data_IF_476277531653
#
_entry.id   IF_476277531653
#
_cell.length_a   1.000
_cell.length_b   1.000
_cell.length_c   1.000
_cell.angle_alpha   90.00
_cell.angle_beta   90.00
_cell.angle_gamma   90.00
#
_symmetry.space_group_name_H-M   'P 1'
#
loop_
_entity.id
_entity.type
_entity.pdbx_description
1 polymer ?
#
# COMPACT_ATOMS: atom_id res chain seq x y z
N UNK A 1 -21.44 44.17 24.51
CA UNK A 1 -20.48 42.76 23.70
C UNK A 1 -19.90 42.22 24.68
N UNK A 2 -20.26 41.04 25.35
CA UNK A 2 -20.46 40.33 26.60
C UNK A 2 -18.89 39.54 26.83
N UNK A 3 -18.80 39.55 28.27
CA UNK A 3 -17.34 38.53 28.75
C UNK A 3 -17.62 36.94 28.15
N UNK A 4 -18.78 36.78 27.96
CA UNK A 4 -19.14 35.56 27.10
C UNK A 4 -18.11 34.98 26.10
N UNK A 5 -18.07 36.06 24.93
CA UNK A 5 -17.06 35.50 23.99
C UNK A 5 -15.74 34.98 24.04
N UNK A 6 -14.70 35.54 25.56
CA UNK A 6 -13.95 34.90 25.68
C UNK A 6 -13.61 33.32 26.17
N UNK A 7 -14.34 32.42 26.11
CA UNK A 7 -14.85 31.03 26.98
C UNK A 7 -14.56 30.07 25.53
N UNK A 8 -14.92 30.79 24.48
CA UNK A 8 -14.60 29.99 23.40
C UNK A 8 -13.60 30.34 22.74
N UNK A 9 -12.67 29.40 23.11
CA UNK A 9 -11.59 29.68 22.29
C UNK A 9 -12.12 29.44 20.60
N UNK A 10 -11.32 30.20 19.40
CA UNK A 10 -10.92 30.17 18.43
C UNK A 10 -11.28 28.71 17.68
N UNK A 11 -12.52 28.32 16.88
CA UNK A 11 -12.44 27.09 16.46
C UNK A 11 -11.04 27.13 15.91
N UNK A 12 -10.27 26.66 15.71
CA UNK A 12 -9.35 26.17 14.90
C UNK A 12 -10.00 26.06 13.19
N UNK A 13 -8.73 26.25 12.50
CA UNK A 13 -9.25 26.39 10.96
C UNK A 13 -9.31 25.21 10.48
N UNK A 14 -9.93 24.55 9.78
CA UNK A 14 -10.00 23.05 9.51
C UNK A 14 -8.42 22.90 8.52
N UNK A 15 -8.15 21.18 8.67
CA UNK A 15 -6.75 21.28 7.83
C UNK A 15 -7.18 20.90 6.43
N UNK A 16 -7.01 21.67 5.22
CA UNK A 16 -7.52 21.02 4.01
C UNK A 16 -6.22 21.07 3.30
N UNK A 17 -4.72 21.12 3.48
CA UNK A 17 -3.70 20.79 2.72
C UNK A 17 -2.69 20.50 3.84
N UNK A 18 -1.40 19.99 3.73
CA UNK A 18 -0.47 20.00 4.11
C UNK A 18 0.14 21.17 4.37
N UNK A 19 -0.25 22.09 4.25
CA UNK A 19 1.13 23.55 4.99
C UNK A 19 -0.25 23.70 5.83
N UNK A 20 -1.84 23.55 5.79
CA UNK A 20 -2.63 24.23 6.72
C UNK A 20 -2.14 23.03 8.01
N UNK A 21 -1.82 22.33 7.79
CA UNK A 21 -1.45 20.90 8.84
C UNK A 21 0.00 21.31 9.33
N UNK A 22 1.17 21.59 8.45
CA UNK A 22 2.51 21.79 9.17
C UNK A 22 2.33 23.26 9.77
N UNK A 23 1.76 24.34 9.41
CA UNK A 23 1.48 25.83 10.15
C UNK A 23 0.78 25.47 11.62
N UNK A 24 -0.33 24.56 11.56
CA UNK A 24 -0.66 23.95 12.77
C UNK A 24 0.26 23.29 14.10
N UNK A 25 0.87 22.23 13.60
CA UNK A 25 1.60 21.87 13.97
C UNK A 25 2.63 22.93 14.24
N UNK A 26 3.25 23.64 13.65
CA UNK A 26 4.67 24.50 13.88
C UNK A 26 4.03 25.23 15.07
N UNK A 27 2.73 25.95 15.23
CA UNK A 27 2.31 26.68 15.93
C UNK A 27 1.82 26.11 18.21
N UNK A 28 2.11 24.82 17.46
CA UNK A 28 2.46 23.48 18.95
C UNK A 28 3.52 23.06 19.31
N UNK A 29 4.54 22.99 18.47
CA UNK A 29 6.05 22.54 18.37
C UNK A 29 6.33 22.28 19.65
N UNK A 30 6.01 23.68 20.14
CA UNK A 30 7.11 23.56 21.64
C UNK A 30 6.28 22.79 22.83
N UNK A 31 4.71 22.86 22.86
CA UNK A 31 4.28 21.74 23.76
C UNK A 31 4.33 20.49 23.64
N UNK A 32 4.51 20.49 22.35
CA UNK A 32 4.39 18.65 21.79
C UNK A 32 5.46 18.76 22.34
N UNK A 33 7.07 18.84 22.06
CA UNK A 33 8.69 18.89 22.39
C UNK A 33 8.34 18.61 23.57
N UNK A 34 8.03 19.39 24.00
CA UNK A 34 8.28 19.19 25.87
C UNK A 34 7.23 17.67 26.45
N UNK A 35 6.13 17.59 25.84
CA UNK A 35 5.31 15.65 26.03
C UNK A 35 6.21 14.72 25.81
N UNK A 36 7.02 14.78 24.52
CA UNK A 36 7.53 13.85 23.67
C UNK A 36 9.11 13.52 25.11
N UNK A 37 9.24 14.76 25.07
CA UNK A 37 10.98 14.53 25.95
C UNK A 37 10.57 14.24 27.47
N UNK A 38 9.60 14.33 27.96
CA UNK A 38 9.13 14.31 29.11
C UNK A 38 8.63 12.49 29.35
N UNK A 39 8.00 12.11 28.71
CA UNK A 39 6.96 11.30 28.45
C UNK A 39 5.95 10.70 29.03
N UNK A 40 5.36 12.25 29.86
CA UNK A 40 4.12 12.41 30.53
C UNK A 40 3.07 12.89 29.80
N UNK A 41 1.82 12.11 30.14
CA UNK A 41 0.67 12.02 29.20
C UNK A 41 0.25 12.44 28.10
N UNK A 42 1.43 11.97 27.24
CA UNK A 42 1.57 11.35 25.66
C UNK A 42 0.50 11.17 25.08
N UNK A 43 -0.36 10.66 25.33
CA UNK A 43 -2.04 9.94 24.90
C UNK A 43 -2.88 11.32 24.90
N UNK A 44 -2.94 12.32 26.10
CA UNK A 44 -4.09 13.36 25.89
C UNK A 44 -3.11 14.53 25.29
N UNK A 45 -2.01 14.79 25.62
CA UNK A 45 -1.36 16.23 25.20
C UNK A 45 -0.20 16.17 24.07
N UNK A 46 -0.66 15.03 23.24
CA UNK A 46 -0.18 14.92 22.36
C UNK A 46 -0.87 14.03 20.84
N UNK A 47 -1.19 12.65 21.28
CA UNK A 47 -2.46 11.72 20.35
C UNK A 47 -3.54 12.31 20.03
N UNK A 48 -4.02 12.75 21.36
CA UNK A 48 -5.42 12.97 21.33
C UNK A 48 -5.95 14.64 19.92
N UNK A 49 -4.53 15.13 20.13
CA UNK A 49 -4.44 16.61 19.35
C UNK A 49 -4.18 16.09 17.80
N UNK A 50 -3.45 15.22 17.75
CA UNK A 50 -2.32 15.00 16.17
C UNK A 50 -3.67 14.22 15.55
N UNK A 51 -3.94 13.33 15.89
CA UNK A 51 -5.29 12.28 15.12
C UNK A 51 -5.79 12.96 14.72
N UNK A 52 -7.14 13.66 15.02
CA UNK A 52 -8.16 14.53 14.62
C UNK A 52 -7.27 14.81 13.39
N UNK A 53 -6.33 15.94 13.36
CA UNK A 53 -5.39 16.68 12.63
C UNK A 53 -5.37 16.18 11.04
N UNK A 54 -4.68 14.96 11.52
CA UNK A 54 -4.37 13.65 10.41
C UNK A 54 -5.42 13.23 9.78
N UNK A 55 -6.31 12.84 10.65
CA UNK A 55 -8.22 12.77 9.73
C UNK A 55 -8.80 13.29 8.92
N UNK A 56 -8.55 15.04 9.13
CA UNK A 56 -8.62 16.23 8.90
C UNK A 56 -8.36 16.14 6.90
N UNK A 57 -7.25 15.72 6.89
CA UNK A 57 -6.55 15.66 6.03
C UNK A 57 -6.61 14.37 5.01
N UNK A 58 -7.16 13.15 5.51
CA UNK A 58 -6.67 11.84 5.24
C UNK A 58 -7.06 10.88 6.35
N UNK A 59 -7.70 9.72 6.21
CA UNK A 59 -7.43 8.06 6.84
C UNK A 59 -6.28 7.55 6.56
N UNK A 60 -6.05 6.52 7.47
CA UNK A 60 -4.85 5.90 6.91
C UNK A 60 -3.51 6.56 7.28
N UNK A 61 -3.50 7.69 8.23
CA UNK A 61 -2.02 8.12 8.65
C UNK A 61 -2.40 7.64 10.26
N UNK A 62 -1.00 6.43 10.65
CA UNK A 62 -0.90 6.44 11.54
C UNK A 62 0.67 7.10 12.01
N UNK A 63 1.09 6.90 13.30
CA UNK A 63 2.26 7.60 13.50
C UNK A 63 2.73 7.20 15.03
N UNK A 64 4.31 7.33 14.93
CA UNK A 64 5.42 7.08 16.27
C UNK A 64 6.29 8.00 16.74
N UNK A 65 5.92 8.46 17.76
CA UNK A 65 6.90 9.18 18.64
C UNK A 65 7.53 9.11 19.67
N UNK A 66 8.90 9.51 20.08
CA UNK A 66 9.79 9.62 20.68
C UNK A 66 11.09 10.86 20.13
N UNK A 67 12.11 10.35 21.34
CA UNK A 67 13.03 11.35 21.27
C UNK A 67 14.11 10.71 20.38
N UNK A 68 14.56 11.25 19.48
CA UNK A 68 15.42 10.62 18.55
C UNK A 68 17.01 10.82 19.14
N UNK A 69 17.47 11.63 20.03
CA UNK A 69 18.57 12.34 20.47
C UNK A 69 17.78 12.87 22.14
N UNK A 70 18.68 13.03 22.85
CA UNK A 70 18.68 14.44 24.26
C UNK A 70 17.85 15.58 23.91
N UNK A 71 18.32 16.00 22.25
CA UNK A 71 17.48 16.94 21.76
C UNK A 71 16.30 17.29 20.93
N UNK A 72 16.65 16.55 19.99
CA UNK A 72 15.43 16.56 19.28
C UNK A 72 14.38 15.43 19.22
N UNK A 73 13.35 15.85 19.30
CA UNK A 73 11.98 14.79 19.00
C UNK A 73 12.06 14.21 18.01
N UNK A 74 11.81 13.00 17.19
CA UNK A 74 11.08 12.68 16.05
C UNK A 74 9.56 11.82 16.04
N UNK A 75 8.91 12.30 15.13
CA UNK A 75 7.59 12.12 14.38
C UNK A 75 7.67 11.12 13.09
N UNK A 76 7.92 9.93 13.32
CA UNK A 76 7.52 8.60 12.45
C UNK A 76 6.02 8.83 12.01
N UNK A 77 5.80 9.36 10.40
CA UNK A 77 4.44 8.95 9.76
C UNK A 77 4.38 7.56 9.22
N UNK A 78 3.28 6.70 9.30
CA UNK A 78 3.60 5.26 8.61
C UNK A 78 1.82 5.15 8.08
N UNK A 79 1.94 4.53 6.86
CA UNK A 79 0.39 4.12 5.95
C UNK A 79 0.47 2.87 6.89
N UNK A 80 1.01 2.23 7.65
CA UNK A 80 0.58 0.94 8.71
C UNK A 80 0.45 -0.54 7.48
N UNK A 81 1.18 -0.17 6.29
CA UNK A 81 1.51 -1.08 5.12
C UNK A 81 0.60 -1.29 4.54
N UNK A 82 -0.60 -0.35 4.76
CA UNK A 82 -1.41 -0.12 3.30
C UNK A 82 -0.42 0.65 2.38
N UNK A 83 -0.57 0.09 1.19
CA UNK A 83 0.53 0.27 -0.22
C UNK A 83 0.09 1.63 -0.52
N UNK A 84 -1.56 1.84 -0.45
CA UNK A 84 -1.80 3.06 -1.69
C UNK A 84 -1.86 4.19 -0.74
N UNK A 85 -1.58 3.99 0.86
CA UNK A 85 -1.49 5.87 1.71
C UNK A 85 0.31 5.85 1.61
N UNK A 86 1.52 5.22 1.51
CA UNK A 86 2.22 5.21 0.90
C UNK A 86 2.93 6.98 0.37
N UNK A 87 2.08 7.15 -0.30
CA UNK A 87 2.28 8.51 -1.51
C UNK A 87 2.12 9.66 -0.47
N UNK A 88 0.83 9.29 0.18
CA UNK A 88 0.53 10.36 0.92
C UNK A 88 1.17 10.51 2.18
N UNK A 89 1.67 9.80 3.05
CA UNK A 89 3.11 9.75 4.06
C UNK A 89 4.42 10.61 3.60
N UNK A 90 4.94 10.01 2.52
CA UNK A 90 5.92 10.77 1.70
C UNK A 90 5.44 11.84 1.79
N UNK A 91 4.70 12.31 0.56
CA UNK A 91 4.38 13.59 0.25
C UNK A 91 3.98 15.00 2.05
N UNK A 92 3.56 13.96 2.51
CA UNK A 92 2.81 14.92 4.26
C UNK A 92 4.42 15.16 4.47
N UNK A 93 5.83 14.21 4.49
CA UNK A 93 7.04 14.39 5.03
C UNK A 93 8.03 15.43 4.32
N UNK A 94 7.70 15.09 3.44
CA UNK A 94 8.03 15.65 2.49
C UNK A 94 8.01 17.69 2.39
N UNK A 95 6.94 17.50 2.35
CA UNK A 95 6.19 18.82 2.62
C UNK A 95 6.85 19.78 4.13
N UNK A 96 7.16 18.76 4.62
CA UNK A 96 7.01 19.54 6.01
C UNK A 96 8.35 20.55 6.42
N UNK A 97 8.07 21.72 6.89
CA UNK A 97 8.78 22.70 7.25
C UNK A 97 9.94 22.66 8.03
N UNK A 98 11.23 22.84 7.93
CA UNK A 98 12.39 22.63 9.32
C UNK A 98 11.63 23.72 10.60
N UNK A 99 11.50 22.64 11.56
CA UNK A 99 11.50 22.87 12.59
C UNK A 99 12.43 22.78 13.69
N UNK A 100 12.84 23.48 14.58
CA UNK A 100 14.00 23.31 15.77
C UNK A 100 13.66 22.30 16.40
N UNK A 101 14.46 21.12 17.00
CA UNK A 101 14.30 19.92 17.75
C UNK A 101 13.47 19.19 17.40
N UNK A 102 13.06 18.89 16.17
CA UNK A 102 11.76 18.01 15.32
C UNK A 102 12.55 17.79 13.95
N UNK A 103 12.30 16.46 13.71
CA UNK A 103 12.77 15.70 13.14
C UNK A 103 11.03 14.81 12.19
N UNK A 104 11.25 14.60 10.94
CA UNK A 104 10.05 13.94 10.86
C UNK A 104 10.26 13.10 9.63
N UNK A 105 9.99 12.11 9.85
CA UNK A 105 10.34 10.80 9.11
C UNK A 105 8.85 10.20 8.03
N UNK A 106 8.98 9.60 7.15
CA UNK A 106 8.22 8.91 6.79
C UNK A 106 8.66 7.50 6.57
N UNK A 107 7.54 6.57 6.45
CA UNK A 107 7.25 5.12 6.74
C UNK A 107 8.81 5.02 8.08
N UNK A 108 8.86 3.70 8.64
CA UNK A 108 9.58 2.96 9.55
C UNK A 108 10.58 2.67 8.72
N UNK A 109 11.81 3.61 9.01
CA UNK A 109 13.29 3.29 8.62
C UNK A 109 13.67 1.82 9.20
N UNK A 110 14.44 0.99 8.06
CA UNK A 110 14.88 -0.11 8.59
C UNK A 110 16.18 0.38 10.18
N UNK A 111 15.86 -0.86 11.02
CA UNK A 111 16.88 -0.76 11.81
C UNK A 111 17.90 -1.80 11.38
N UNK A 112 19.45 -1.63 12.06
CA UNK A 112 20.46 -2.90 12.35
C UNK A 112 20.05 -4.06 12.92
N UNK A 113 20.25 -5.17 12.53
CA UNK A 113 19.80 -6.03 13.33
C UNK A 113 19.81 -6.55 14.70
N UNK A 114 21.29 -5.98 15.57
CA UNK A 114 21.44 -6.09 16.84
C UNK A 114 20.59 -5.27 17.36
N UNK A 115 19.94 -4.14 16.57
CA UNK A 115 18.68 -3.37 17.41
C UNK A 115 17.11 -3.22 17.20
N UNK A 116 17.08 -4.65 16.66
CA UNK A 116 16.10 -5.42 16.44
C UNK A 116 15.43 -6.35 17.00
N UNK A 117 14.56 -6.14 18.39
CA UNK A 117 13.74 -7.60 19.04
C UNK A 117 12.63 -6.61 20.00
N UNK A 118 11.59 -7.84 19.47
CA UNK A 118 9.94 -7.35 19.70
C UNK A 118 9.49 -8.74 20.96
N UNK A 119 8.83 -7.99 21.37
CA UNK A 119 7.93 -9.20 22.30
C UNK A 119 6.46 -9.07 22.48
N UNK A 120 5.76 -9.96 22.29
CA UNK A 120 4.17 -10.04 21.79
C UNK A 120 3.78 -11.07 22.17
N UNK A 121 3.21 -10.88 23.63
CA UNK A 121 2.51 -11.73 24.31
C UNK A 121 3.93 -12.49 24.85
N UNK A 122 3.93 -14.16 25.02
CA UNK A 122 5.32 -14.87 25.68
C UNK A 122 6.19 -15.24 24.80
N UNK A 123 5.74 -14.42 23.19
CA UNK A 123 7.12 -14.77 22.36
C UNK A 123 8.05 -13.71 22.12
N UNK A 124 9.37 -13.57 22.01
CA UNK A 124 10.69 -12.87 21.13
C UNK A 124 10.34 -12.85 20.01
N UNK A 125 10.65 -12.24 18.88
CA UNK A 125 11.23 -12.10 17.73
C UNK A 125 12.02 -11.39 17.57
N UNK A 126 13.75 -11.80 17.40
CA UNK A 126 15.07 -11.17 17.54
C UNK A 126 15.46 -12.45 16.58
N UNK A 127 17.06 -11.92 16.02
CA UNK A 127 18.05 -12.69 15.28
C UNK A 127 18.28 -13.99 15.78
N UNK A 128 17.94 -14.45 16.42
CA UNK A 128 18.66 -15.56 16.96
C UNK A 128 17.51 -16.94 16.96
N UNK A 129 16.34 -16.36 16.83
CA UNK A 129 15.01 -17.61 17.12
C UNK A 129 14.00 -17.11 15.46
N UNK A 130 14.67 -16.56 14.65
CA UNK A 130 13.99 -16.39 13.50
C UNK A 130 15.45 -16.87 11.97
N UNK A 131 14.60 -17.50 11.41
CA UNK A 131 15.43 -18.05 10.26
C UNK A 131 14.57 -18.52 9.31
N UNK A 132 15.18 -18.15 8.21
CA UNK A 132 14.57 -18.16 6.86
C UNK A 132 15.16 -18.87 5.59
N UNK A 133 14.02 -19.41 4.69
CA UNK A 133 14.73 -19.64 3.19
C UNK A 133 13.77 -19.32 2.18
N UNK A 134 14.39 -18.83 0.80
CA UNK A 134 13.83 -18.84 -0.20
C UNK A 134 13.09 -20.14 -0.96
N UNK A 135 11.89 -19.70 -2.01
CA UNK A 135 11.16 -20.81 -2.70
C UNK A 135 11.37 -19.80 -4.04
N UNK A 136 12.14 -20.83 -4.99
CA UNK A 136 12.76 -20.78 -5.96
C UNK A 136 11.42 -21.64 -7.49
N UNK A 137 10.91 -20.40 -8.08
CA UNK A 137 9.76 -20.44 -8.78
C UNK A 137 10.14 -20.45 -10.15
N UNK A 138 10.42 -21.82 -10.73
CA UNK A 138 10.92 -22.08 -12.42
C UNK A 138 10.24 -21.31 -13.31
N UNK A 139 9.38 -21.07 -13.27
CA UNK A 139 7.98 -20.18 -13.93
C UNK A 139 8.20 -18.66 -13.47
N UNK A 140 8.32 -18.34 -12.31
CA UNK A 140 8.43 -16.87 -11.68
C UNK A 140 9.86 -16.53 -11.32
N UNK A 141 10.34 -16.23 -12.00
CA UNK A 141 12.16 -16.32 -11.63
C UNK A 141 12.37 -14.85 -10.47
N UNK A 142 11.68 -14.16 -10.70
CA UNK A 142 11.96 -12.76 -10.13
C UNK A 142 10.50 -12.22 -8.68
N UNK A 143 10.23 -13.98 -8.73
CA UNK A 143 9.60 -13.90 -7.11
C UNK A 143 9.98 -14.06 -6.37
N UNK A 144 9.83 -13.71 -5.38
CA UNK A 144 10.37 -13.47 -3.70
C UNK A 144 9.29 -13.62 -2.84
N UNK A 145 9.58 -14.82 -2.90
CA UNK A 145 8.72 -16.06 -2.35
C UNK A 145 9.55 -16.26 -0.79
N UNK A 146 9.29 -16.08 0.39
CA UNK A 146 10.47 -16.30 1.60
C UNK A 146 9.45 -17.52 2.46
N UNK A 147 10.12 -18.29 3.33
CA UNK A 147 9.69 -18.53 4.04
C UNK A 147 10.65 -18.64 5.46
N UNK A 148 9.52 -18.16 6.59
CA UNK A 148 10.23 -17.61 7.70
C UNK A 148 9.63 -19.03 8.29
N UNK A 149 10.94 -19.51 9.37
CA UNK A 149 10.84 -20.10 10.56
C UNK A 149 11.33 -19.86 12.00
N UNK A 150 10.26 -19.91 12.95
CA UNK A 150 10.17 -19.46 14.33
C UNK A 150 10.79 -20.50 15.00
N UNK A 151 11.64 -20.45 15.65
CA UNK A 151 12.07 -21.48 16.78
C UNK A 151 10.96 -22.34 17.81
N UNK A 152 10.16 -20.73 18.55
CA UNK A 152 9.28 -21.51 19.37
C UNK A 152 7.59 -21.95 18.39
N UNK A 153 8.00 -21.35 16.94
CA UNK A 153 6.09 -21.67 16.58
C UNK A 153 5.55 -23.10 16.98
N UNK A 154 4.14 -22.25 17.88
CA UNK A 154 2.83 -23.29 18.43
C UNK A 154 1.97 -22.83 17.03
N UNK A 155 1.17 -24.20 16.70
CA UNK A 155 -0.09 -24.21 15.75
C UNK A 155 -1.63 -22.97 16.75
N UNK A 156 -1.56 -23.16 17.78
CA UNK A 156 -2.54 -22.63 18.97
C UNK A 156 -2.53 -21.07 18.61
N UNK A 157 -1.11 -20.84 18.79
CA UNK A 157 -0.56 -19.76 18.31
C UNK A 157 0.25 -18.67 17.49
N UNK A 158 -0.32 -19.62 16.11
CA UNK A 158 -0.15 -18.93 15.09
C UNK A 158 -0.30 -17.51 14.60
N UNK A 159 -1.34 -16.86 15.40
CA UNK A 159 -2.00 -15.56 14.70
C UNK A 159 -0.85 -14.63 15.70
N UNK A 160 -0.43 -15.03 16.71
CA UNK A 160 0.94 -13.67 17.66
C UNK A 160 1.68 -14.23 16.63
N UNK A 161 2.10 -15.26 16.26
CA UNK A 161 3.75 -15.52 15.43
C UNK A 161 3.94 -14.76 14.48
N UNK A 162 2.19 -14.82 13.87
CA UNK A 162 2.72 -14.40 11.98
C UNK A 162 2.45 -12.68 12.41
N UNK A 163 1.66 -12.63 13.00
CA UNK A 163 1.98 -10.58 13.42
C UNK A 163 3.20 -10.47 14.32
N UNK A 164 3.94 -10.82 14.80
CA UNK A 164 4.77 -10.90 15.69
C UNK A 164 6.30 -10.58 14.66
N UNK A 165 6.43 -11.79 13.61
CA UNK A 165 6.59 -12.23 12.38
C UNK A 165 6.78 -10.40 11.13
N UNK A 166 5.76 -10.53 11.04
CA UNK A 166 5.53 -9.11 10.55
C UNK A 166 6.43 -7.79 10.75
N UNK A 167 5.70 -7.32 12.38
CA UNK A 167 6.23 -6.45 13.10
C UNK A 167 7.42 -6.40 13.01
N UNK A 168 8.59 -7.79 13.22
CA UNK A 168 9.99 -7.74 13.33
C UNK A 168 10.31 -7.52 12.04
N UNK A 169 10.28 -8.09 11.04
CA UNK A 169 10.39 -7.75 9.58
C UNK A 169 9.80 -6.20 9.43
N UNK A 170 8.86 -5.51 9.33
CA UNK A 170 8.80 -4.07 9.32
C UNK A 170 9.84 -3.48 9.94
N UNK A 171 10.22 -3.79 11.28
CA UNK A 171 11.47 -3.20 11.72
C UNK A 171 12.62 -3.54 11.34
N UNK A 172 12.89 -4.71 11.16
CA UNK A 172 14.48 -4.80 10.43
C UNK A 172 14.27 -4.52 8.98
N UNK A 173 13.47 -4.92 7.68
CA UNK A 173 13.79 -4.55 6.78
C UNK A 173 13.01 -2.88 6.43
N UNK A 174 12.56 -2.29 7.43
CA UNK A 174 12.20 -0.72 6.88
C UNK A 174 10.50 -1.35 6.54
N UNK A 175 9.55 -0.51 6.63
CA UNK A 175 8.35 -0.27 5.94
C UNK A 175 8.06 -0.52 4.63
N UNK A 176 8.48 0.18 3.73
CA UNK A 176 9.02 0.57 2.18
C UNK A 176 9.46 -1.00 1.85
N UNK A 177 10.36 -1.38 1.88
CA UNK A 177 10.92 -2.88 1.55
C UNK A 177 10.28 -4.16 1.98
N UNK A 178 9.88 -4.27 3.33
CA UNK A 178 8.94 -5.12 3.55
C UNK A 178 7.77 -5.51 3.08
N UNK A 179 7.04 -4.29 2.27
CA UNK A 179 6.15 -4.15 1.46
C UNK A 179 6.25 -4.44 0.33
N UNK A 180 6.92 -3.87 -0.51
CA UNK A 180 7.35 -3.83 -2.08
C UNK A 180 8.48 -4.87 -1.79
N UNK A 181 9.09 -5.47 -1.19
CA UNK A 181 10.61 -6.15 -2.07
C UNK A 181 9.66 -8.08 -1.62
N UNK A 182 9.80 -8.29 -0.67
CA UNK A 182 8.31 -9.82 -0.45
C UNK A 182 7.46 -10.09 -0.85
N UNK A 183 6.96 -11.07 -2.14
CA UNK A 183 6.21 -11.33 -2.44
C UNK A 183 5.21 -11.99 -1.80
N UNK A 184 5.32 -12.82 -1.03
CA UNK A 184 5.01 -13.87 -0.08
C UNK A 184 5.56 -14.21 0.85
N UNK A 185 5.37 -14.26 1.85
CA UNK A 185 5.56 -14.72 3.35
C UNK A 185 5.10 -16.04 3.70
N UNK A 186 5.69 -17.38 3.90
CA UNK A 186 5.02 -17.94 5.01
C UNK A 186 5.75 -18.29 6.07
N UNK A 187 4.98 -18.24 7.78
CA UNK A 187 5.39 -18.87 8.93
C UNK A 187 4.89 -20.14 9.39
N UNK A 188 6.15 -20.80 9.41
CA UNK A 188 6.31 -22.07 9.90
C UNK A 188 7.25 -22.35 10.88
N UNK A 189 7.28 -23.78 11.75
CA UNK A 189 7.52 -24.01 12.57
C UNK A 189 8.83 -24.48 11.87
N UNK A 190 9.89 -24.50 12.71
CA UNK A 190 11.88 -25.35 12.53
C UNK A 190 11.81 -26.64 12.20
N UNK A 191 10.16 -27.79 12.33
CA UNK A 191 10.48 -29.09 11.97
C UNK A 191 9.73 -29.37 10.50
N UNK A 192 8.81 -27.75 10.28
CA UNK A 192 8.43 -28.36 8.74
C UNK A 192 8.90 -27.35 7.88
N UNK A 193 10.56 -27.10 7.90
CA UNK A 193 11.28 -26.47 6.92
C UNK A 193 11.78 -27.76 6.14
N UNK A 194 11.48 -27.74 4.70
CA UNK A 194 12.06 -28.48 3.39
C UNK A 194 13.36 -27.54 3.06
N UNK A 195 13.93 -26.85 3.28
CA UNK A 195 15.40 -27.11 3.15
C UNK A 195 15.91 -25.95 3.91
N UNK A 196 17.70 -25.83 3.57
CA UNK A 196 18.37 -25.14 4.80
C UNK A 196 17.85 -24.36 4.99
N UNK A 197 17.76 -23.72 6.52
CA UNK A 197 17.33 -22.09 7.48
C UNK A 197 18.59 -21.89 7.04
N UNK A 198 18.35 -20.36 6.91
CA UNK A 198 19.66 -19.38 6.64
C UNK A 198 19.39 -18.40 8.18
N UNK A 199 20.01 -17.86 8.75
CA UNK A 199 20.22 -16.84 9.57
C UNK A 199 19.56 -15.61 9.30
N UNK A 200 17.84 -15.36 10.12
CA UNK A 200 17.58 -13.93 9.70
C UNK A 200 18.33 -12.76 8.76
N UNK A 201 19.56 -12.83 9.81
CA UNK A 201 20.79 -11.18 9.44
C UNK A 201 20.74 -11.24 8.17
N UNK A 202 20.76 -12.47 7.32
CA UNK A 202 21.07 -12.37 6.10
C UNK A 202 20.42 -12.17 4.81
N UNK A 203 18.68 -12.09 5.55
CA UNK A 203 17.38 -11.97 4.34
C UNK A 203 17.57 -9.88 3.86
N UNK A 204 17.40 -9.38 4.69
CA UNK A 204 18.05 -8.07 3.80
C UNK A 204 19.60 -7.96 3.08
N UNK A 205 20.04 -8.73 2.91
CA UNK A 205 21.25 -8.55 2.57
C UNK A 205 21.11 -9.68 0.90
N UNK A 206 20.07 -10.43 1.10
CA UNK A 206 19.04 -11.58 0.33
C UNK A 206 18.10 -10.73 -0.85
N UNK A 207 17.52 -9.90 -0.21
CA UNK A 207 16.48 -8.75 -0.38
C UNK A 207 17.09 -7.96 -1.57
N UNK A 208 18.25 -7.24 -1.02
CA UNK A 208 19.06 -6.37 -1.77
C UNK A 208 19.44 -6.86 -3.20
N UNK A 209 20.12 -7.97 -2.88
CA UNK A 209 20.49 -8.77 -4.37
C UNK A 209 19.29 -8.95 -5.33
N UNK A 210 17.79 -9.54 -4.68
CA UNK A 210 17.03 -10.04 -5.38
C UNK A 210 16.31 -8.39 -6.16
N UNK A 211 16.44 -7.47 -5.88
CA UNK A 211 16.09 -6.14 -6.10
C UNK A 211 16.76 -6.15 -7.26
N UNK A 212 18.33 -5.68 -7.08
CA UNK A 212 19.24 -5.33 -7.93
C UNK A 212 19.33 -6.57 -9.55
N UNK A 213 19.05 -7.79 -9.39
CA UNK A 213 18.81 -8.86 -10.09
C UNK A 213 17.98 -8.05 -11.37
N UNK A 214 16.47 -7.64 -10.41
CA UNK A 214 15.41 -7.48 -11.23
C UNK A 214 15.75 -5.87 -11.92
N UNK A 215 16.09 -5.02 -11.13
CA UNK A 215 16.55 -3.76 -11.88
C UNK A 215 17.43 -3.73 -13.00
N UNK A 216 18.28 -4.32 -12.87
CA UNK A 216 19.49 -4.82 -14.08
C UNK A 216 18.83 -5.90 -15.56
N UNK A 217 17.44 -6.28 -15.06
CA UNK A 217 16.53 -7.03 -16.28
C UNK A 217 15.39 -6.04 -16.62
N UNK A 218 14.90 -5.16 -15.68
CA UNK A 218 13.44 -4.77 -16.06
C UNK A 218 13.76 -2.95 -16.15
N UNK A 219 14.84 -2.23 -15.89
CA UNK A 219 15.04 -0.70 -15.50
C UNK A 219 14.55 -0.37 -16.67
N UNK A 220 14.10 0.64 -17.19
CA UNK A 220 14.15 1.27 -18.48
C UNK A 220 13.09 0.51 -19.72
N UNK A 221 12.41 -0.74 -19.28
CA UNK A 221 11.69 -1.47 -19.94
C UNK A 221 9.96 -0.54 -20.23
N UNK A 222 9.67 -0.58 -21.60
CA UNK A 222 8.80 0.30 -22.09
C UNK A 222 7.80 -0.56 -22.85
N UNK A 223 6.39 -0.33 -22.64
CA UNK A 223 5.45 -0.46 -23.95
C UNK A 223 4.51 0.21 -23.93
N UNK A 224 3.99 0.00 -25.49
CA UNK A 224 2.97 0.75 -26.36
C UNK A 224 2.23 -0.35 -26.31
N UNK A 225 0.66 0.37 -26.58
CA UNK A 225 -0.86 0.00 -26.37
C UNK A 225 -1.17 0.36 -27.65
N UNK A 226 -0.72 1.64 -28.88
CA UNK A 226 -1.26 1.82 -29.94
C UNK A 226 -2.11 1.03 -30.73
N UNK A 227 -1.18 0.11 -30.82
CA UNK A 227 -1.18 -1.30 -31.97
C UNK A 227 -1.71 -2.61 -31.35
N UNK A 228 -1.84 -2.64 -30.06
CA UNK A 228 -2.55 -3.81 -29.43
C UNK A 228 -3.65 -4.70 -29.58
N UNK A 229 -4.55 -5.11 -29.33
CA UNK A 229 -5.62 -6.57 -30.12
C UNK A 229 -6.35 -6.54 -28.93
N UNK A 230 -7.35 -6.43 -28.58
CA UNK A 230 -8.50 -6.90 -27.52
C UNK A 230 -9.29 -7.95 -27.86
N UNK A 231 -9.27 -8.60 -27.01
CA UNK A 231 -10.57 -9.69 -27.34
C UNK A 231 -11.35 -9.48 -26.23
N UNK A 232 -12.72 -10.08 -26.71
CA UNK A 232 -14.42 -9.43 -26.31
C UNK A 232 -14.58 -10.97 -25.74
N UNK A 233 -14.84 -11.61 -24.26
CA UNK A 233 -15.49 -12.49 -23.59
C UNK A 233 -16.84 -12.56 -23.02
N UNK A 234 -17.21 -13.28 -23.03
CA UNK A 234 -18.63 -13.46 -22.77
C UNK A 234 -18.97 -15.01 -21.66
N UNK A 235 -19.21 -14.92 -20.62
CA UNK A 235 -19.23 -15.78 -19.27
C UNK A 235 -20.94 -16.11 -18.75
N UNK A 236 -21.20 -16.91 -17.91
CA UNK A 236 -22.26 -16.74 -16.83
C UNK A 236 -22.11 -17.15 -15.79
N UNK A 237 -21.86 -16.49 -14.70
CA UNK A 237 -21.99 -16.04 -13.13
C UNK A 237 -22.46 -17.94 -12.25
N UNK A 238 -22.42 -18.50 -11.52
CA UNK A 238 -22.74 -18.93 -10.67
C UNK A 238 -24.03 -18.57 -10.21
N UNK A 239 -24.35 -17.32 -10.32
CA UNK A 239 -26.13 -17.30 -9.74
C UNK A 239 -26.88 -16.76 -11.13
N UNK A 240 -26.20 -17.35 -12.83
CA UNK A 240 -26.70 -17.21 -13.67
C UNK A 240 -26.86 -15.52 -14.17
N UNK A 241 -26.48 -14.98 -13.65
CA UNK A 241 -26.47 -13.43 -14.29
C UNK A 241 -24.89 -13.28 -15.81
N UNK A 242 -24.99 -12.43 -16.62
CA UNK A 242 -23.75 -12.48 -17.40
C UNK A 242 -23.08 -12.02 -17.31
N UNK A 243 -21.85 -11.96 -17.18
CA UNK A 243 -20.57 -11.60 -17.05
C UNK A 243 -19.99 -11.21 -18.81
N UNK A 244 -19.40 -9.91 -19.21
CA UNK A 244 -18.65 -9.34 -20.35
C UNK A 244 -17.22 -8.70 -19.77
N UNK A 245 -15.88 -9.04 -20.83
CA UNK A 245 -14.56 -8.84 -20.24
C UNK A 245 -14.27 -8.18 -21.51
N UNK A 246 -13.56 -7.23 -21.81
CA UNK A 246 -12.80 -7.28 -22.92
C UNK A 246 -11.56 -7.06 -22.62
N UNK A 247 -10.40 -7.32 -22.93
CA UNK A 247 -8.69 -7.64 -22.61
C UNK A 247 -8.13 -7.33 -23.38
N UNK A 248 -7.03 -6.97 -23.23
CA UNK A 248 -6.00 -6.50 -23.89
C UNK A 248 -5.14 -7.75 -24.48
N UNK A 249 -5.60 -8.61 -25.48
CA UNK A 249 -4.78 -10.13 -25.35
C UNK A 249 -3.15 -9.69 -25.72
N UNK A 250 -3.00 -9.10 -26.42
CA UNK A 250 -1.89 -8.80 -26.94
C UNK A 250 -0.55 -8.15 -25.59
N UNK A 251 -1.33 -7.44 -24.51
CA UNK A 251 -0.22 -7.14 -23.81
C UNK A 251 -0.71 -8.67 -22.79
N UNK A 252 -1.43 -9.34 -22.40
CA UNK A 252 -1.29 -10.94 -21.84
C UNK A 252 -0.40 -11.02 -22.42
N UNK A 253 0.00 -11.23 -23.52
CA UNK A 253 1.21 -12.48 -24.03
C UNK A 253 2.70 -11.93 -24.33
N UNK A 254 2.66 -10.50 -22.90
CA UNK A 254 4.04 -9.88 -23.54
C UNK A 254 4.76 -10.53 -22.20
N UNK A 255 6.03 -10.79 -22.82
CA UNK A 255 6.89 -11.63 -21.89
C UNK A 255 7.53 -10.66 -20.34
N UNK A 256 7.55 -9.47 -20.56
CA UNK A 256 8.23 -8.72 -19.69
C UNK A 256 7.28 -8.10 -18.37
N UNK A 257 6.00 -8.58 -18.29
CA UNK A 257 5.03 -8.53 -17.34
C UNK A 257 5.89 -7.97 -15.91
N UNK A 258 6.46 -8.82 -15.21
CA UNK A 258 7.48 -8.87 -14.61
C UNK A 258 7.84 -6.97 -13.91
N UNK A 259 8.45 -6.08 -15.43
CA UNK A 259 8.26 -4.79 -15.17
C UNK A 259 7.29 -4.17 -14.73
N UNK A 260 6.18 -4.55 -14.51
CA UNK A 260 5.07 -3.79 -14.16
C UNK A 260 4.10 -4.55 -12.96
N UNK A 261 5.06 -4.89 -11.81
CA UNK A 261 4.54 -5.21 -11.16
C UNK A 261 3.19 -5.00 -10.13
N UNK A 262 2.56 -3.82 -10.22
CA UNK A 262 1.66 -3.79 -9.02
C UNK A 262 0.23 -3.59 -10.49
N UNK A 263 -0.42 -4.00 -9.54
CA UNK A 263 -2.22 -4.35 -10.06
C UNK A 263 -2.59 -3.06 -9.65
N UNK A 264 -3.47 -2.00 -10.41
CA UNK A 264 -4.83 -1.13 -9.83
C UNK A 264 -5.72 -2.07 -10.23
N UNK A 265 -6.55 -1.98 -9.48
CA UNK A 265 -8.26 -3.05 -9.53
C UNK A 265 -9.10 -1.64 -9.47
N UNK A 266 -9.37 -1.04 -10.47
CA UNK A 266 -10.85 0.08 -9.66
C UNK A 266 -11.86 -0.71 -10.31
N UNK A 267 -12.77 -0.51 -9.27
CA UNK A 267 -14.45 -0.70 -9.18
C UNK A 267 -15.42 0.33 -9.32
N UNK A 268 -16.43 -0.32 -9.62
CA UNK A 268 -17.30 0.59 -10.30
C UNK A 268 -18.36 -0.40 -9.93
N UNK A 269 -20.02 0.35 -8.77
CA UNK A 269 -20.80 -0.27 -8.57
C UNK A 269 -22.15 0.99 -9.18
N UNK A 270 -23.16 0.28 -9.67
CA UNK A 270 -23.91 0.98 -10.26
C UNK A 270 -25.37 0.15 -10.07
N UNK A 271 -26.93 0.05 -10.54
CA UNK A 271 -27.65 -0.41 -10.32
C UNK A 271 -27.89 -0.95 -11.68
N UNK A 272 -27.81 -2.21 -11.72
CA UNK A 272 -27.77 -3.27 -12.87
C UNK A 272 -29.39 -4.18 -12.64
N UNK A 273 -29.81 -3.68 -11.58
CA UNK A 273 -31.25 -4.60 -11.45
C UNK A 273 -32.21 -4.31 -12.07
N UNK A 274 -32.63 -4.14 -13.06
CA UNK A 274 -33.27 -4.00 -14.05
C UNK A 274 -32.58 -4.38 -15.64
N UNK A 275 -31.38 -5.18 -15.68
CA UNK A 275 -30.57 -5.02 -16.98
C UNK A 275 -30.02 -6.80 -16.61
N UNK A 276 -30.49 -7.37 -15.60
CA UNK A 276 -29.81 -8.37 -15.58
C UNK A 276 -27.65 -8.56 -14.57
N UNK A 277 -27.77 -7.42 -14.05
CA UNK A 277 -26.48 -6.89 -13.69
C UNK A 277 -25.66 -6.27 -14.39
N UNK A 278 -26.53 -5.41 -15.98
CA UNK A 278 -25.75 -5.07 -17.01
C UNK A 278 -25.96 -3.63 -16.57
N UNK A 279 -25.34 -2.86 -17.05
CA UNK A 279 -25.26 -1.23 -17.00
C UNK A 279 -26.62 -0.81 -18.38
N UNK A 280 -27.51 0.05 -17.96
CA UNK A 280 -28.05 0.93 -19.08
C UNK A 280 -27.35 1.60 -20.07
N UNK A 281 -28.29 2.48 -20.82
CA UNK A 281 -26.90 2.99 -21.83
C UNK A 281 -26.40 4.55 -21.55
N UNK A 282 -26.92 4.83 -20.53
CA UNK A 282 -26.45 5.89 -19.60
C UNK A 282 -25.49 6.03 -18.49
N UNK A 283 -25.73 5.01 -17.94
CA UNK A 283 -24.79 4.14 -16.79
C UNK A 283 -23.50 3.73 -17.62
N UNK A 284 -23.69 3.18 -18.80
CA UNK A 284 -22.34 2.44 -19.74
C UNK A 284 -21.30 3.51 -20.28
N UNK A 285 -22.45 4.89 -20.34
CA UNK A 285 -21.62 5.81 -21.13
C UNK A 285 -21.09 6.39 -20.23
N UNK A 286 -21.41 6.81 -19.03
CA UNK A 286 -21.02 7.52 -17.70
C UNK A 286 -19.79 6.39 -17.13
N UNK A 287 -19.50 5.09 -17.54
CA UNK A 287 -18.44 4.50 -16.96
C UNK A 287 -17.68 4.24 -18.01
N UNK A 288 -17.45 4.33 -19.22
CA UNK A 288 -16.71 4.81 -20.27
C UNK A 288 -16.09 6.18 -20.22
N UNK A 289 -16.71 7.10 -19.78
CA UNK A 289 -16.14 8.46 -19.75
C UNK A 289 -15.04 8.29 -18.85
N UNK A 290 -15.26 7.70 -17.41
CA UNK A 290 -14.68 7.63 -16.57
C UNK A 290 -13.27 6.77 -16.74
N UNK A 291 -13.64 5.58 -16.73
CA UNK A 291 -11.96 4.72 -17.81
C UNK A 291 -11.18 5.83 -18.49
N UNK A 292 -11.95 6.46 -19.36
CA UNK A 292 -11.14 7.37 -20.45
C UNK A 292 -10.06 8.59 -19.53
N UNK A 293 -11.27 9.13 -18.58
CA UNK A 293 -10.45 9.73 -17.71
C UNK A 293 -9.25 9.10 -17.02
N UNK A 294 -9.43 8.24 -16.55
CA UNK A 294 -8.13 7.35 -16.13
C UNK A 294 -7.29 7.07 -16.72
N UNK A 295 -7.29 6.51 -18.05
CA UNK A 295 -6.23 6.69 -19.20
C UNK A 295 -5.90 8.00 -19.68
N UNK A 296 -6.17 8.90 -19.32
CA UNK A 296 -5.44 10.55 -20.19
C UNK A 296 -4.71 10.93 -18.79
N UNK A 297 -4.89 10.19 -17.28
CA UNK A 297 -3.60 10.31 -16.23
C UNK A 297 -2.63 9.35 -16.49
N UNK A 298 -3.01 7.90 -16.47
CA UNK A 298 -2.42 6.90 -16.63
C UNK A 298 -1.31 6.62 -18.34
N UNK A 299 -0.88 6.30 -18.65
CA UNK A 299 -0.42 6.74 -19.88
C UNK A 299 0.61 5.41 -19.96
N UNK A 300 0.85 4.96 -20.82
CA UNK A 300 1.77 3.65 -21.38
C UNK A 300 2.76 3.85 -21.11
N UNK A 301 3.27 4.96 -22.40
CA UNK A 301 4.49 5.58 -22.05
C UNK A 301 5.07 5.87 -20.89
N UNK A 302 4.16 6.11 -19.77
CA UNK A 302 5.20 6.21 -18.36
C UNK A 302 4.92 5.24 -17.49
N UNK A 303 4.81 3.91 -18.00
CA UNK A 303 4.49 2.50 -17.62
C UNK A 303 3.35 2.33 -16.35
N UNK A 304 1.81 2.31 -17.36
CA UNK A 304 0.16 2.32 -16.76
C UNK A 304 0.22 1.91 -18.08
N UNK A 305 -0.34 0.65 -18.03
CA UNK A 305 -0.73 -0.23 -18.53
C UNK A 305 -1.97 -0.57 -18.62
N UNK A 306 -3.25 -0.55 -19.41
CA UNK A 306 -5.05 -0.56 -19.51
C UNK A 306 -4.61 -2.16 -19.99
N UNK A 307 -5.09 -3.46 -18.67
CA UNK A 307 -5.25 -4.85 -18.88
C UNK A 307 -6.34 -5.30 -19.66
N UNK A 308 -7.12 -4.15 -19.22
CA UNK A 308 -8.86 -4.16 -19.58
C UNK A 308 -9.90 -4.44 -18.56
N UNK A 309 -10.80 -4.60 -19.02
CA UNK A 309 -11.97 -4.88 -17.72
C UNK A 309 -13.16 -5.77 -17.75
N UNK A 310 -13.96 -5.98 -16.95
CA UNK A 310 -15.09 -6.89 -16.83
C UNK A 310 -16.04 -5.97 -16.01
N UNK A 311 -17.36 -7.01 -16.51
CA UNK A 311 -18.45 -5.70 -16.11
C UNK A 311 -19.85 -7.26 -15.78
N UNK A 312 -20.05 -7.11 -14.78
CA UNK A 312 -21.43 -8.43 -14.46
C UNK A 312 -21.67 -7.92 -13.14
N UNK A 313 -22.83 -8.48 -12.65
CA UNK A 313 -23.29 -8.47 -11.27
C UNK A 313 -23.64 -6.97 -10.93
N UNK A 314 -23.72 -5.99 -11.72
CA UNK A 314 -23.84 -4.92 -11.32
C UNK A 314 -22.61 -3.69 -10.69
N UNK A 315 -21.42 -4.32 -11.55
CA UNK A 315 -20.17 -3.80 -10.95
C UNK A 315 -19.75 -4.13 -12.57
N UNK A 316 -18.67 -2.91 -12.38
CA UNK A 316 -17.41 -2.95 -13.48
C UNK A 316 -16.51 -2.84 -12.57
N UNK A 317 -14.78 -3.60 -13.21
CA UNK A 317 -13.84 -3.61 -12.77
C UNK A 317 -12.72 -3.53 -13.86
N UNK A 318 -11.74 -2.20 -13.72
CA UNK A 318 -11.25 -2.10 -14.67
C UNK A 318 -9.81 -2.50 -14.20
N UNK A 319 -8.65 -2.65 -14.96
CA UNK A 319 -7.10 -3.64 -14.39
C UNK A 319 -6.82 -2.86 -15.26
N UNK A 320 -4.95 -2.59 -14.25
CA UNK A 320 -3.90 -1.59 -15.27
C UNK A 320 -2.81 -2.35 -14.32
N UNK A 321 -2.01 -2.55 -14.80
CA UNK A 321 -0.39 -3.21 -14.46
C UNK A 321 0.62 -1.88 -14.57
N UNK A 322 0.83 -1.75 -13.59
CA UNK A 322 1.64 -0.85 -13.34
C UNK A 322 3.00 -0.44 -12.76
N UNK A 323 3.84 0.13 -13.28
CA UNK A 323 5.62 0.13 -12.76
C UNK A 323 5.35 0.65 -11.15
N UNK A 324 5.14 1.49 -11.06
CA UNK A 324 5.26 2.24 -9.65
C UNK A 324 3.30 2.70 -9.44
N UNK A 325 3.39 2.51 -7.97
CA UNK A 325 1.89 2.32 -7.28
C UNK A 325 1.81 4.03 -6.70
N UNK A 326 2.64 4.66 -6.80
CA UNK A 326 2.31 6.29 -5.81
C UNK A 326 1.14 6.81 -6.89
N UNK A 327 1.48 7.11 -8.51
CA UNK A 327 1.21 7.75 -8.99
C UNK A 327 -0.70 7.33 -9.83
N UNK A 328 -1.04 6.25 -9.33
CA UNK A 328 -2.32 5.80 -9.44
C UNK A 328 -2.82 5.97 -7.75
N UNK A 329 -2.52 5.38 -6.90
CA UNK A 329 -3.33 5.68 -5.35
C UNK A 329 -3.29 7.08 -5.50
N UNK A 330 -2.96 8.12 -5.84
CA UNK A 330 -2.83 9.41 -5.89
C UNK A 330 -4.07 9.95 -6.46
N UNK A 331 -3.99 9.45 -8.00
CA UNK A 331 -5.06 9.71 -8.88
C UNK A 331 -6.31 8.98 -8.65
N UNK A 332 -6.34 7.92 -7.80
CA UNK A 332 -7.75 7.08 -7.88
C UNK A 332 -8.49 7.74 -6.40
N UNK A 333 -7.60 8.40 -5.47
CA UNK A 333 -7.69 8.85 -4.57
C UNK A 333 -8.59 10.07 -4.53
N UNK A 334 -8.33 10.96 -5.63
CA UNK A 334 -8.85 12.36 -5.79
C UNK A 334 -9.97 12.28 -6.94
N UNK A 335 -9.90 11.29 -7.65
CA UNK A 335 -11.35 10.47 -8.62
C UNK A 335 -12.60 10.16 -7.82
N UNK A 336 -11.99 9.56 -6.77
CA UNK A 336 -13.23 8.47 -5.81
C UNK A 336 -13.84 10.10 -4.96
N UNK A 337 -12.92 10.88 -4.61
CA UNK A 337 -13.39 12.64 -3.88
C UNK A 337 -14.31 13.06 -5.19
N UNK A 338 -13.77 13.24 -5.97
CA UNK A 338 -14.11 14.12 -7.29
C UNK A 338 -15.77 13.63 -7.61
N UNK A 339 -15.77 12.55 -8.19
CA UNK A 339 -16.98 11.21 -7.97
C UNK A 339 -17.75 10.76 -7.27
N UNK A 340 -17.99 11.50 -6.00
CA UNK A 340 -18.26 10.91 -4.81
C UNK A 340 -20.01 11.02 -5.04
N UNK A 341 -20.32 11.75 -5.54
CA UNK A 341 -21.79 11.96 -5.71
C UNK A 341 -22.55 10.95 -7.27
N UNK A 342 -21.70 10.51 -7.63
CA UNK A 342 -22.11 9.83 -8.94
C UNK A 342 -21.68 8.94 -9.25
N UNK A 343 -20.55 8.25 -8.79
CA UNK A 343 -20.33 7.07 -8.78
C UNK A 343 -19.93 6.41 -7.48
N UNK A 344 -20.51 4.89 -7.15
CA UNK A 344 -19.61 4.34 -6.36
C UNK A 344 -18.21 3.67 -6.38
N UNK A 345 -17.44 4.37 -5.98
CA UNK A 345 -15.83 3.84 -6.69
C UNK A 345 -15.31 3.45 -5.35
N UNK A 346 -14.44 2.22 -5.54
CA UNK A 346 -13.60 1.39 -4.69
C UNK A 346 -11.82 1.23 -5.90
N UNK A 347 -11.29 1.19 -4.79
CA UNK A 347 -9.88 0.47 -6.25
C UNK A 347 -9.03 0.04 -4.90
N UNK A 348 -8.24 -1.08 -5.32
CA UNK A 348 -7.52 -1.87 -4.24
C UNK A 348 -5.75 -1.76 -5.71
N UNK A 349 -5.08 -1.74 -4.93
CA UNK A 349 -3.32 -1.70 -4.97
C UNK A 349 -2.79 -2.95 -4.65
N UNK A 350 -2.31 -4.18 -5.39
CA UNK A 350 -2.09 -5.63 -5.00
C UNK A 350 -0.65 -5.82 -6.14
N UNK A 351 0.25 -6.24 -5.54
CA UNK A 351 1.30 -7.27 -6.66
C UNK A 351 1.14 -8.24 -6.85
N UNK A 352 1.58 -8.48 -8.15
CA UNK A 352 1.38 -9.50 -9.06
C UNK A 352 2.42 -9.86 -10.21
N UNK A 353 3.63 -9.49 -9.90
CA UNK A 353 4.65 -9.69 -10.99
C UNK A 353 3.57 -10.45 -12.39
N UNK A 354 3.69 -11.91 -12.60
CA UNK A 354 3.43 -12.18 -13.42
C UNK A 354 2.29 -12.44 -14.07
N UNK A 355 1.23 -11.25 -13.51
CA UNK A 355 -0.05 -10.73 -13.58
C UNK A 355 -1.09 -12.35 -13.71
N UNK A 356 -0.81 -13.12 -12.92
CA UNK A 356 -1.30 -14.70 -12.61
C UNK A 356 -2.76 -14.90 -12.44
N UNK A 357 -3.28 -13.01 -12.08
CA UNK A 357 -4.75 -13.13 -11.54
C UNK A 357 -5.52 -12.62 -12.85
N UNK A 358 -4.92 -12.68 -14.13
CA UNK A 358 -5.53 -12.91 -15.40
C UNK A 358 -5.36 -14.08 -16.49
N UNK A 359 -4.78 -14.68 -15.75
CA UNK A 359 -4.38 -16.39 -17.35
C UNK A 359 -5.84 -16.72 -16.90
N UNK A 360 -7.11 -16.58 -16.09
CA UNK A 360 -8.49 -16.99 -16.27
C UNK A 360 -9.08 -16.22 -17.34
N UNK A 361 -8.60 -15.33 -18.34
CA UNK A 361 -8.61 -14.40 -19.28
C UNK A 361 -8.41 -15.15 -20.33
N UNK A 362 -7.58 -16.14 -20.66
CA UNK A 362 -6.60 -16.34 -21.27
C UNK A 362 -7.99 -18.24 -21.89
N UNK A 363 -8.52 -17.95 -23.54
CA UNK A 363 -8.64 -18.63 -24.13
C UNK A 363 -7.80 -19.92 -23.78
N UNK A 364 -8.40 -21.17 -23.46
CA UNK A 364 -7.77 -22.45 -23.40
C UNK A 364 -6.83 -23.33 -24.42
#
# INVERSE_FOLDING_TARGET
>A
MGLFDKIFGKKEDKIQSYDDFWNWFSANEQTFYKVVKTGKNIEVDFFNKLSPKLEELKDGYFYLTGMYDDNTAELVFTPDGVLKNIVFVEELVSSAPKIPNWRFTALKPALEIENVGIKMADYTFESDNLSFYAIEHNNYPDEVDIVVAHNDYKEDDKSTIINGTYIFLDNYLGELNSVTTIDNLTIISKDQAEKELIPIEKLKDYLIWREKEFLEKYDGVRYNTENDSYSSLEATLNNGLPLVAIINSTLLDWDSKASHPWILKVEIKFDGSKNNGMPDNDTYEQLNNFEEEIMTELKDFEGYLNIGRQTADSERIVYFACKDFRKPSKLLYNLTKKHSDKLDLSYDLYKDKYWQSFERFRPN
#
